data_IF_521524548613
#
_entry.id   IF_521524548613
#
_cell.length_a   1.000
_cell.length_b   1.000
_cell.length_c   1.000
_cell.angle_alpha   90.00
_cell.angle_beta   90.00
_cell.angle_gamma   90.00
#
_symmetry.space_group_name_H-M   'P 1'
#
loop_
_entity.id
_entity.type
_entity.pdbx_description
1 polymer ?
#
# COMPACT_ATOMS: atom_id res chain seq x y z
N UNK A 1 40.03 -62.82 5.31
CA UNK A 1 39.63 -63.07 6.39
C UNK A 1 37.94 -62.73 6.96
N UNK A 2 36.94 -63.35 7.23
CA UNK A 2 36.17 -64.35 7.77
C UNK A 2 35.57 -63.47 9.04
N UNK A 3 34.53 -63.34 9.26
CA UNK A 3 33.15 -63.93 8.71
C UNK A 3 32.27 -63.89 9.32
N UNK A 4 31.02 -64.18 8.69
CA UNK A 4 29.60 -63.69 9.06
C UNK A 4 28.91 -64.29 10.59
N UNK A 5 28.11 -64.10 10.53
CA UNK A 5 26.53 -64.82 11.18
C UNK A 5 25.43 -63.96 11.06
N UNK A 6 24.50 -65.21 10.15
CA UNK A 6 23.17 -64.77 10.04
C UNK A 6 22.01 -65.51 11.73
N UNK A 7 20.82 -65.15 11.94
CA UNK A 7 19.45 -66.12 11.78
C UNK A 7 18.49 -65.02 11.83
N UNK A 8 17.45 -65.36 10.79
CA UNK A 8 16.41 -66.09 10.80
C UNK A 8 15.68 -65.92 12.36
N UNK A 9 14.30 -65.40 12.55
CA UNK A 9 13.03 -65.64 11.79
C UNK A 9 12.56 -66.99 12.32
N UNK A 10 10.80 -66.54 12.93
CA UNK A 10 10.44 -67.19 13.40
C UNK A 10 8.73 -66.49 13.08
N UNK A 11 7.51 -66.96 12.37
CA UNK A 11 6.40 -66.28 12.18
C UNK A 11 5.95 -67.60 12.98
N UNK A 12 4.34 -67.54 13.95
CA UNK A 12 3.23 -68.04 14.11
C UNK A 12 1.92 -66.96 13.91
N UNK A 13 1.11 -68.10 12.96
CA UNK A 13 -0.14 -67.38 12.57
C UNK A 13 -0.84 -68.52 13.59
N UNK A 14 -2.48 -68.12 13.57
CA UNK A 14 -3.35 -69.08 13.85
C UNK A 14 -4.67 -67.97 14.41
N UNK A 15 -5.98 -67.43 13.67
CA UNK A 15 -6.97 -68.40 13.94
C UNK A 15 -7.73 -67.76 15.43
N UNK A 16 -8.81 -67.29 15.28
CA UNK A 16 -10.12 -67.18 14.42
C UNK A 16 -11.15 -67.57 15.30
N UNK A 17 -12.13 -66.48 15.50
CA UNK A 17 -13.66 -66.65 15.61
C UNK A 17 -14.46 -64.95 15.18
N UNK A 18 -15.52 -65.51 14.85
CA UNK A 18 -16.08 -64.37 14.56
C UNK A 18 -17.79 -64.27 14.79
N UNK A 19 -18.35 -63.23 14.77
CA UNK A 19 -19.80 -63.11 14.72
C UNK A 19 -20.60 -62.55 16.08
N UNK A 20 -21.80 -61.95 16.07
CA UNK A 20 -21.91 -60.78 15.56
C UNK A 20 -22.81 -60.04 16.74
N UNK A 21 -22.92 -58.86 16.78
CA UNK A 21 -24.34 -57.89 17.27
C UNK A 21 -24.36 -56.57 16.94
N UNK A 22 -25.57 -56.60 15.73
CA UNK A 22 -26.14 -55.09 15.76
C UNK A 22 -26.69 -54.46 17.01
N UNK A 23 -26.36 -53.44 17.25
CA UNK A 23 -27.13 -52.14 17.52
C UNK A 23 -27.40 -51.01 16.71
N UNK A 24 -29.03 -50.92 15.73
CA UNK A 24 -29.26 -49.98 14.87
C UNK A 24 -29.64 -49.13 16.03
N UNK A 25 -29.52 -47.74 16.55
CA UNK A 25 -30.12 -46.61 16.62
C UNK A 25 -29.82 -45.17 16.08
N UNK A 26 -30.67 -45.17 14.90
CA UNK A 26 -30.80 -43.83 14.59
C UNK A 26 -31.58 -42.86 14.95
N UNK A 27 -31.09 -42.17 15.96
CA UNK A 27 -31.87 -40.65 15.97
C UNK A 27 -31.26 -39.64 15.34
N UNK A 28 -31.58 -39.37 14.40
CA UNK A 28 -31.70 -37.57 13.90
C UNK A 28 -31.82 -36.37 14.96
N UNK A 29 -30.70 -36.08 15.24
CA UNK A 29 -31.20 -34.51 15.63
C UNK A 29 -29.80 -33.88 15.02
N UNK A 30 -30.62 -32.54 14.48
CA UNK A 30 -30.36 -31.11 13.83
C UNK A 30 -29.91 -31.03 15.00
N UNK A 31 -28.59 -30.43 15.47
CA UNK A 31 -28.22 -29.41 16.04
C UNK A 31 -27.13 -28.74 15.43
N UNK A 32 -27.41 -27.72 14.59
CA UNK A 32 -27.06 -26.52 14.77
C UNK A 32 -26.03 -25.86 15.48
N UNK A 33 -24.89 -26.57 15.47
CA UNK A 33 -23.66 -25.21 16.43
C UNK A 33 -23.41 -24.39 15.28
N UNK A 34 -24.24 -23.37 15.26
CA UNK A 34 -23.71 -21.50 14.50
C UNK A 34 -23.31 -21.90 16.06
N UNK A 35 -21.63 -21.82 15.87
CA UNK A 35 -20.93 -20.96 16.83
C UNK A 35 -20.74 -19.60 16.61
N UNK A 36 -22.22 -18.60 17.68
CA UNK A 36 -22.52 -17.23 17.54
C UNK A 36 -21.02 -16.58 17.82
N UNK A 37 -20.30 -16.15 17.14
CA UNK A 37 -19.18 -14.88 17.65
C UNK A 37 -19.94 -14.23 18.53
N UNK A 38 -19.43 -14.17 19.67
CA UNK A 38 -19.58 -13.54 21.04
C UNK A 38 -18.98 -11.51 19.99
N UNK A 39 -20.32 -11.01 19.78
CA UNK A 39 -19.81 -9.84 19.33
C UNK A 39 -20.01 -9.08 20.51
N UNK A 40 -18.63 -8.91 21.15
CA UNK A 40 -18.80 -7.64 22.46
C UNK A 40 -17.27 -6.67 21.89
N UNK A 41 -17.40 -5.74 20.56
CA UNK A 41 -16.74 -4.58 20.91
C UNK A 41 -18.63 -3.42 20.85
N UNK A 42 -18.86 -2.87 21.87
CA UNK A 42 -19.65 -2.10 22.13
C UNK A 42 -19.11 -0.43 22.01
N UNK A 43 -20.08 0.47 20.96
CA UNK A 43 -20.43 1.45 21.35
C UNK A 43 -19.38 2.28 19.68
N UNK A 44 -18.95 1.87 18.90
CA UNK A 44 -18.51 2.82 17.88
C UNK A 44 -18.65 2.66 16.31
N UNK A 45 -19.45 1.26 16.35
CA UNK A 45 -19.86 1.26 14.22
C UNK A 45 -18.37 0.71 14.44
N UNK A 46 -17.44 0.71 15.01
CA UNK A 46 -16.19 -0.22 14.31
C UNK A 46 -16.50 -1.81 14.19
N UNK A 47 -16.21 -2.04 13.15
CA UNK A 47 -16.08 -3.54 12.68
C UNK A 47 -14.53 -3.71 12.37
N UNK A 48 -13.75 -4.97 12.34
CA UNK A 48 -12.31 -4.97 12.06
C UNK A 48 -12.30 -5.68 10.65
N UNK A 49 -11.97 -5.78 9.66
CA UNK A 49 -11.57 -6.22 8.51
C UNK A 49 -11.42 -7.65 9.06
N UNK A 50 -12.16 -8.87 8.82
CA UNK A 50 -11.64 -10.46 8.42
C UNK A 50 -10.39 -10.19 7.28
N UNK A 51 -9.66 -11.20 7.34
CA UNK A 51 -8.55 -12.00 6.47
C UNK A 51 -9.36 -12.08 4.74
N UNK A 52 -10.76 -12.26 5.11
CA UNK A 52 -11.17 -12.32 3.78
C UNK A 52 -11.52 -11.71 2.95
N UNK A 53 -12.06 -10.57 3.73
CA UNK A 53 -12.58 -9.12 3.45
C UNK A 53 -11.39 -8.49 2.45
N UNK A 54 -10.02 -8.77 3.46
CA UNK A 54 -8.86 -7.64 3.15
C UNK A 54 -8.20 -8.90 1.67
N UNK A 55 -8.29 -9.86 1.73
CA UNK A 55 -8.46 -10.66 0.16
C UNK A 55 -9.15 -9.86 -0.63
N UNK A 56 -10.35 -9.97 -0.59
CA UNK A 56 -11.34 -9.18 -1.50
C UNK A 56 -10.78 -7.93 -1.59
N UNK A 57 -10.62 -6.88 -0.69
CA UNK A 57 -9.89 -5.69 -1.47
C UNK A 57 -9.01 -5.49 -1.76
N UNK A 58 -7.79 -6.48 -1.91
CA UNK A 58 -6.60 -6.42 -2.50
C UNK A 58 -6.70 -6.91 -3.96
N UNK A 59 -7.87 -8.01 -3.74
CA UNK A 59 -8.45 -8.86 -5.57
C UNK A 59 -9.03 -6.97 -6.30
N UNK A 60 -9.78 -6.76 -5.58
CA UNK A 60 -10.54 -5.33 -6.20
C UNK A 60 -9.63 -4.09 -6.59
N UNK A 61 -8.74 -4.26 -5.77
CA UNK A 61 -7.28 -2.93 -6.20
C UNK A 61 -6.66 -3.36 -7.32
N UNK A 62 -6.26 -4.70 -7.56
CA UNK A 62 -5.60 -4.96 -8.35
C UNK A 62 -6.35 -4.93 -9.67
N UNK A 63 -7.50 -5.08 -9.74
CA UNK A 63 -8.15 -4.72 -11.19
C UNK A 63 -8.32 -3.04 -11.03
N UNK A 64 -7.74 -2.28 -10.67
CA UNK A 64 -8.10 -0.81 -10.55
C UNK A 64 -6.87 -0.53 -10.78
N UNK A 65 -5.38 -1.09 -10.90
CA UNK A 65 -3.95 -1.00 -11.31
C UNK A 65 -4.38 -0.01 -12.63
N UNK A 66 -4.17 0.61 -13.23
CA UNK A 66 -4.43 1.92 -14.21
C UNK A 66 -3.41 0.96 -15.52
N UNK A 67 -4.28 0.73 -16.62
CA UNK A 67 -3.54 0.56 -17.94
C UNK A 67 -2.56 1.34 -18.18
N UNK A 68 -1.92 1.17 -18.87
CA UNK A 68 -0.85 1.86 -19.44
C UNK A 68 -2.01 2.33 -21.31
N UNK A 69 -1.63 3.86 -20.77
CA UNK A 69 -2.14 3.83 -22.88
C UNK A 69 -2.30 3.25 -23.81
N UNK A 70 -3.20 3.37 -24.22
CA UNK A 70 -2.94 2.62 -25.83
C UNK A 70 -2.23 3.49 -26.74
N UNK A 71 -2.65 4.76 -26.73
CA UNK A 71 -1.41 5.56 -28.08
C UNK A 71 -0.09 5.98 -27.00
N UNK A 72 0.02 5.16 -26.03
CA UNK A 72 1.67 5.87 -25.20
C UNK A 72 2.18 6.75 -24.83
N UNK A 73 3.05 6.49 -24.05
CA UNK A 73 3.60 8.16 -22.92
C UNK A 73 4.21 9.10 -24.30
N UNK A 74 4.40 8.81 -25.73
CA UNK A 74 5.17 9.81 -26.75
C UNK A 74 4.49 10.63 -27.83
N UNK A 75 5.03 11.43 -27.54
CA UNK A 75 4.26 12.38 -28.92
C UNK A 75 4.59 11.84 -30.14
N UNK A 76 2.75 11.73 -31.24
CA UNK A 76 3.48 10.80 -32.27
C UNK A 76 4.30 11.80 -33.39
N UNK A 77 4.89 10.65 -33.76
CA UNK A 77 6.17 11.13 -34.50
C UNK A 77 7.24 11.81 -34.13
N UNK A 78 7.89 11.87 -32.82
CA UNK A 78 8.37 11.79 -31.71
C UNK A 78 9.46 10.70 -31.32
N UNK A 79 10.72 11.11 -31.17
CA UNK A 79 11.66 9.74 -30.70
C UNK A 79 11.55 9.97 -29.45
N UNK A 80 11.98 8.86 -28.76
CA UNK A 80 12.28 8.59 -27.47
C UNK A 80 14.06 9.35 -26.92
N UNK A 81 14.74 9.29 -27.91
CA UNK A 81 15.85 10.30 -27.36
C UNK A 81 16.22 11.39 -28.62
N UNK A 82 14.69 11.68 -28.44
CA UNK A 82 14.74 13.35 -29.10
C UNK A 82 15.36 14.38 -28.04
N UNK A 83 16.14 15.59 -29.09
CA UNK A 83 16.69 16.49 -28.07
C UNK A 83 16.28 17.79 -28.53
N UNK A 84 15.99 18.55 -27.90
CA UNK A 84 15.33 20.04 -27.92
C UNK A 84 16.21 21.43 -29.19
N UNK A 85 15.79 21.71 -29.82
CA UNK A 85 15.94 22.40 -30.60
C UNK A 85 16.53 24.08 -29.69
N UNK A 86 15.91 24.15 -28.55
CA UNK A 86 16.48 25.15 -27.55
C UNK A 86 17.57 24.41 -26.54
N UNK A 87 18.50 25.46 -26.39
CA UNK A 87 20.05 25.05 -25.47
C UNK A 87 18.77 25.71 -24.31
N UNK A 88 19.05 24.41 -23.33
CA UNK A 88 18.50 24.11 -21.83
C UNK A 88 17.16 24.48 -21.30
N UNK A 89 16.46 24.19 -22.72
CA UNK A 89 14.83 23.38 -22.29
C UNK A 89 14.90 22.04 -22.85
N UNK A 90 14.28 21.16 -21.72
CA UNK A 90 14.10 19.57 -22.43
C UNK A 90 13.32 19.62 -23.05
N UNK A 91 13.04 18.45 -24.19
CA UNK A 91 12.69 18.34 -25.36
C UNK A 91 11.28 17.70 -25.20
N UNK A 92 10.05 18.29 -25.49
CA UNK A 92 9.08 17.57 -25.97
C UNK A 92 8.31 17.54 -26.50
N UNK A 93 8.73 16.06 -26.29
CA UNK A 93 8.23 14.18 -26.77
C UNK A 93 7.29 13.45 -26.13
N UNK A 94 7.65 14.13 -24.62
CA UNK A 94 6.39 13.55 -23.84
C UNK A 94 5.04 13.86 -23.30
N UNK A 95 4.22 13.47 -23.50
CA UNK A 95 2.54 13.39 -22.86
C UNK A 95 2.18 13.38 -21.30
N UNK A 96 3.20 14.46 -20.69
CA UNK A 96 3.60 14.88 -19.53
C UNK A 96 2.10 15.09 -18.29
N UNK A 97 1.16 15.34 -18.88
CA UNK A 97 -0.23 15.33 -18.50
C UNK A 97 -0.50 14.00 -18.31
N UNK A 98 -0.86 13.02 -19.25
CA UNK A 98 -1.13 11.35 -19.37
C UNK A 98 -0.53 10.68 -18.18
N UNK A 99 1.26 10.97 -18.34
CA UNK A 99 2.00 10.11 -17.76
C UNK A 99 1.61 10.68 -15.87
N UNK A 100 1.49 12.42 -15.75
CA UNK A 100 1.31 12.57 -14.43
C UNK A 100 -0.41 11.49 -13.68
N UNK A 101 -1.52 11.75 -14.74
CA UNK A 101 -2.19 11.18 -14.45
C UNK A 101 -2.39 9.67 -14.42
N UNK A 102 -1.93 8.96 -14.89
CA UNK A 102 -0.95 7.74 -15.02
C UNK A 102 -0.83 7.33 -13.63
N UNK A 103 0.36 8.13 -13.33
CA UNK A 103 1.44 7.94 -12.25
C UNK A 103 0.43 8.47 -10.74
N UNK A 104 -0.50 9.40 -10.75
CA UNK A 104 -1.21 9.38 -9.84
C UNK A 104 -2.58 8.59 -9.51
N UNK A 105 -3.22 7.92 -10.63
CA UNK A 105 -4.23 6.33 -10.57
C UNK A 105 -3.40 5.69 -9.49
N UNK A 106 -2.31 5.49 -10.32
CA UNK A 106 -1.44 4.25 -9.48
C UNK A 106 -1.05 4.66 -8.09
N UNK A 107 0.06 5.49 -8.10
CA UNK A 107 -0.13 6.01 -6.60
C UNK A 107 -1.20 6.06 -5.45
N UNK A 108 -2.33 6.08 -5.68
CA UNK A 108 -4.11 6.11 -4.77
C UNK A 108 -4.14 4.49 -4.62
N UNK A 109 -3.78 3.64 -5.87
CA UNK A 109 -3.93 2.12 -5.88
C UNK A 109 -3.27 1.96 -4.60
N UNK A 110 -1.86 2.44 -4.41
CA UNK A 110 -0.86 1.58 -3.55
C UNK A 110 -0.66 2.38 -2.31
N UNK A 111 -1.11 3.61 -2.17
CA UNK A 111 -1.60 3.82 -0.89
C UNK A 111 -3.17 3.38 -0.05
N UNK A 112 -3.65 2.90 -0.78
CA UNK A 112 -4.82 2.18 -0.40
C UNK A 112 -4.78 0.52 -0.15
N UNK A 113 -3.66 -0.01 -0.63
CA UNK A 113 -3.30 -1.28 -0.59
C UNK A 113 -2.23 -1.17 0.76
N UNK A 114 -1.53 -0.23 1.05
CA UNK A 114 -0.84 -0.25 2.36
C UNK A 114 -1.51 0.17 3.61
N UNK A 115 -2.71 0.44 3.55
CA UNK A 115 -3.45 0.91 4.28
C UNK A 115 -4.22 -1.04 4.66
N UNK A 116 -4.54 -0.86 3.70
CA UNK A 116 -5.23 -2.62 3.95
C UNK A 116 -4.33 -3.37 4.51
N UNK A 117 -3.18 -3.48 4.01
CA UNK A 117 -1.83 -4.51 4.60
C UNK A 117 -2.10 -4.31 6.19
N UNK A 118 -1.80 -2.88 6.45
CA UNK A 118 -1.83 -2.83 8.21
C UNK A 118 -2.92 -3.11 8.95
N UNK A 119 -4.07 -4.01 8.22
CA UNK A 119 -5.08 -4.11 9.13
C UNK A 119 -4.61 -6.09 9.01
N UNK A 120 -4.10 -6.64 8.29
CA UNK A 120 -3.61 -7.97 8.40
C UNK A 120 -3.18 -8.92 9.87
N UNK A 121 -2.41 -7.75 10.23
CA UNK A 121 -1.49 -8.18 11.80
C UNK A 121 -2.89 -8.31 12.53
N UNK A 122 -4.51 -7.05 12.99
CA UNK A 122 -5.32 -7.29 13.61
C UNK A 122 -6.53 -8.32 13.19
N UNK A 123 -6.75 -8.53 11.89
CA UNK A 123 -7.13 -10.15 11.61
C UNK A 123 -6.78 -11.13 11.89
N UNK A 124 -5.42 -10.91 12.38
CA UNK A 124 -4.64 -12.16 12.17
C UNK A 124 -4.29 -12.67 13.57
N UNK A 125 -4.75 -11.86 14.58
CA UNK A 125 -4.34 -11.49 15.94
C UNK A 125 -4.86 -12.81 16.85
N UNK A 126 -4.00 -13.64 17.25
CA UNK A 126 -4.62 -14.06 18.18
C UNK A 126 -3.68 -14.45 19.54
N UNK A 127 -4.22 -14.75 20.82
CA UNK A 127 -2.70 -14.49 21.46
C UNK A 127 -2.24 -15.57 22.01
N UNK A 128 -0.87 -16.07 22.09
CA UNK A 128 -0.04 -17.26 22.16
C UNK A 128 -0.36 -18.23 22.79
N UNK A 129 -1.29 -18.23 23.75
CA UNK A 129 -1.67 -19.76 24.33
C UNK A 129 -2.95 -20.45 22.64
N UNK A 130 -3.14 -19.37 22.16
CA UNK A 130 -4.20 -20.05 21.38
C UNK A 130 -3.67 -20.10 19.74
N UNK A 131 -2.50 -20.39 19.94
CA UNK A 131 -2.07 -20.80 18.63
C UNK A 131 -1.05 -22.24 18.72
N UNK A 132 -1.62 -23.33 17.79
CA UNK A 132 -0.74 -24.12 17.56
C UNK A 132 1.00 -23.17 17.04
N UNK A 133 1.85 -24.14 16.77
CA UNK A 133 3.43 -24.12 16.44
C UNK A 133 2.84 -24.19 14.91
N UNK A 134 1.73 -24.96 14.66
CA UNK A 134 1.96 -24.47 13.04
C UNK A 134 1.49 -23.83 12.02
N UNK A 135 0.59 -22.96 12.95
CA UNK A 135 -0.55 -21.46 13.43
C UNK A 135 0.72 -20.76 13.37
N UNK A 136 1.42 -20.63 14.21
CA UNK A 136 2.34 -19.08 14.23
C UNK A 136 3.84 -19.53 12.92
N UNK A 137 4.25 -20.86 12.06
CA UNK A 137 4.91 -20.78 11.37
C UNK A 137 4.33 -20.37 10.05
N UNK A 138 2.89 -21.08 9.87
CA UNK A 138 1.77 -20.66 8.87
C UNK A 138 2.10 -18.78 8.76
N UNK A 139 1.94 -18.05 9.76
CA UNK A 139 1.64 -16.93 10.05
C UNK A 139 2.92 -15.74 9.86
N UNK A 140 4.09 -16.05 9.94
CA UNK A 140 5.69 -15.84 9.80
C UNK A 140 5.49 -16.17 8.30
N UNK A 141 5.60 -16.99 7.65
CA UNK A 141 5.34 -17.07 6.35
C UNK A 141 4.30 -15.83 5.55
N UNK A 142 3.15 -16.13 5.87
CA UNK A 142 2.18 -15.07 5.04
C UNK A 142 2.97 -13.25 5.83
N UNK A 143 3.57 -13.39 6.70
CA UNK A 143 3.90 -12.03 7.17
C UNK A 143 5.16 -11.55 6.08
N UNK A 144 6.34 -12.74 5.83
CA UNK A 144 7.47 -12.39 5.13
C UNK A 144 7.22 -12.53 3.55
N UNK A 145 6.55 -13.00 3.08
CA UNK A 145 5.56 -12.82 2.04
C UNK A 145 4.95 -11.08 1.18
N UNK A 146 4.26 -10.79 2.70
CA UNK A 146 3.54 -10.13 2.73
C UNK A 146 4.63 -8.40 2.51
N UNK A 147 5.52 -8.66 3.78
CA UNK A 147 6.53 -7.61 3.66
C UNK A 147 7.36 -7.58 2.61
N UNK A 148 7.72 -8.50 2.30
CA UNK A 148 8.42 -8.89 0.65
C UNK A 148 8.41 -7.93 -0.08
N UNK A 149 6.46 -8.31 -0.80
CA UNK A 149 5.89 -7.53 -1.71
C UNK A 149 5.97 -6.59 -1.47
N UNK A 150 5.65 -5.87 -0.45
CA UNK A 150 5.68 -4.71 -0.11
C UNK A 150 6.67 -3.39 0.10
N UNK A 151 7.82 -4.72 0.32
CA UNK A 151 8.97 -3.62 0.14
C UNK A 151 9.65 -3.15 -1.26
N UNK A 152 9.15 -4.49 -2.42
CA UNK A 152 9.82 -4.12 -3.93
C UNK A 152 8.46 -3.41 -4.08
N UNK A 153 7.52 -3.18 -4.09
CA UNK A 153 6.90 -1.97 -4.73
C UNK A 153 7.58 -0.64 -3.94
N UNK A 154 7.24 -0.36 -2.54
CA UNK A 154 7.91 0.59 -1.82
C UNK A 154 9.39 1.06 -2.81
N UNK A 155 10.40 0.22 -2.68
CA UNK A 155 11.95 0.36 -3.51
C UNK A 155 11.44 0.65 -4.88
N UNK A 156 10.78 0.49 -5.28
CA UNK A 156 11.29 0.32 -6.81
C UNK A 156 9.87 1.08 -7.68
N UNK A 157 8.76 0.92 -7.44
CA UNK A 157 7.88 1.95 -7.66
C UNK A 157 7.39 3.31 -7.45
N UNK A 158 7.22 3.31 -6.17
CA UNK A 158 7.00 4.53 -5.25
C UNK A 158 7.66 5.83 -5.53
N UNK A 159 9.24 5.45 -5.00
CA UNK A 159 10.42 6.95 -5.54
C UNK A 159 10.47 7.20 -6.86
N UNK A 160 9.83 6.57 -8.10
CA UNK A 160 9.42 7.17 -9.96
C UNK A 160 7.76 7.91 -9.69
N UNK A 161 7.42 7.43 -8.85
CA UNK A 161 6.04 7.92 -8.76
C UNK A 161 6.17 9.24 -8.33
N UNK A 162 6.91 9.27 -7.07
CA UNK A 162 7.14 10.80 -6.35
C UNK A 162 7.78 11.56 -6.95
N UNK A 163 9.17 11.25 -7.90
CA UNK A 163 9.79 11.86 -8.69
C UNK A 163 9.02 12.96 -9.43
N UNK A 164 8.01 12.23 -10.19
CA UNK A 164 7.00 12.68 -11.05
C UNK A 164 5.68 13.50 -10.46
N UNK A 165 5.22 13.33 -9.41
CA UNK A 165 4.19 13.29 -8.74
C UNK A 165 4.40 14.99 -8.02
N UNK A 166 5.60 14.58 -7.04
CA UNK A 166 6.45 15.85 -6.35
C UNK A 166 7.32 16.16 -6.15
N UNK A 167 7.63 16.98 -7.76
CA UNK A 167 9.01 17.04 -8.13
C UNK A 167 9.53 19.06 -7.45
N UNK A 168 11.14 18.60 -7.22
CA UNK A 168 11.40 19.28 -5.78
C UNK A 168 11.37 21.15 -7.04
N UNK A 169 10.55 21.85 -6.14
CA UNK A 169 9.98 23.22 -6.48
C UNK A 169 10.73 24.19 -5.49
N UNK A 170 11.17 25.83 -6.18
CA UNK A 170 11.55 26.54 -5.39
C UNK A 170 10.76 27.42 -5.26
N UNK A 171 10.69 27.97 -4.17
CA UNK A 171 9.47 29.49 -4.18
C UNK A 171 10.33 30.64 -4.49
N UNK A 172 10.12 31.23 -5.80
CA UNK A 172 10.71 32.43 -6.02
C UNK A 172 9.95 33.52 -5.90
N UNK A 173 10.73 34.80 -5.56
CA UNK A 173 10.04 35.88 -5.80
C UNK A 173 9.47 36.33 -6.67
N UNK A 174 8.20 36.26 -7.61
CA UNK A 174 7.60 36.48 -8.85
C UNK A 174 7.87 38.22 -8.97
N UNK A 175 7.00 38.76 -8.08
CA UNK A 175 7.03 40.43 -7.86
C UNK A 175 6.93 40.76 -6.48
N UNK A 176 7.72 41.80 -6.34
CA UNK A 176 7.06 42.92 -5.45
C UNK A 176 5.83 43.67 -5.47
N UNK A 177 4.83 43.53 -4.89
CA UNK A 177 3.94 44.57 -5.02
C UNK A 177 3.35 46.02 -3.99
N UNK A 178 4.46 46.85 -4.29
CA UNK A 178 3.96 48.09 -3.22
C UNK A 178 2.79 49.06 -3.47
N UNK A 179 2.28 48.70 -2.64
CA UNK A 179 1.36 49.35 -2.49
C UNK A 179 0.72 50.96 -1.70
N UNK A 180 0.86 52.05 -1.61
CA UNK A 180 0.64 53.13 -1.08
C UNK A 180 -0.65 53.11 -0.68
N UNK A 181 -0.92 52.94 0.75
CA UNK A 181 -2.37 52.90 1.21
C UNK A 181 -2.76 54.29 1.98
N UNK A 182 -3.06 55.36 1.96
CA UNK A 182 -3.39 56.27 2.51
C UNK A 182 -4.11 56.30 3.73
N UNK A 183 -3.83 56.55 4.94
CA UNK A 183 -4.32 56.03 6.10
C UNK A 183 -5.68 56.93 6.02
N UNK A 184 -6.47 56.49 6.49
CA UNK A 184 -7.86 57.32 7.07
C UNK A 184 -7.26 58.20 8.43
N UNK A 185 -7.22 59.05 8.29
CA UNK A 185 -7.03 60.28 9.72
C UNK A 185 -8.26 60.02 10.59
N UNK A 186 -7.80 58.65 11.35
CA UNK A 186 -9.02 58.55 12.83
C UNK A 186 -8.67 59.47 13.62
N UNK A 187 -9.50 60.19 14.00
CA UNK A 187 -9.54 61.54 15.23
C UNK A 187 -8.54 61.24 16.36
N UNK A 188 -7.67 62.07 16.59
CA UNK A 188 -6.37 61.98 17.30
C UNK A 188 -7.49 62.80 18.62
N UNK A 189 -7.73 61.40 19.51
CA UNK A 189 -8.02 61.65 20.90
C UNK A 189 -6.83 61.42 21.54
N UNK A 190 -6.10 62.57 22.32
CA UNK A 190 -5.39 62.14 23.27
C UNK A 190 -4.53 61.34 23.91
N UNK A 191 -3.16 60.32 24.05
CA UNK A 191 -2.54 60.02 25.25
C UNK A 191 -1.37 59.36 24.50
N UNK A 192 -0.26 59.87 24.26
CA UNK A 192 0.64 58.69 25.11
C UNK A 192 1.48 57.81 24.08
N UNK A 193 2.71 57.57 24.15
CA UNK A 193 3.99 56.66 23.25
C UNK A 193 4.12 56.07 22.46
N UNK A 194 5.33 56.54 21.66
CA UNK A 194 6.04 56.12 21.22
C UNK A 194 6.21 54.80 20.50
N UNK A 195 6.03 55.03 18.68
CA UNK A 195 6.79 53.71 18.24
C UNK A 195 6.99 54.52 16.57
N UNK A 196 8.35 54.70 16.73
CA UNK A 196 9.07 55.11 15.85
C UNK A 196 8.96 54.03 14.64
N UNK A 197 7.67 53.87 13.56
CA UNK A 197 7.63 53.07 12.50
C UNK A 197 8.42 53.81 11.46
N UNK A 198 9.18 52.63 11.08
CA UNK A 198 10.04 52.91 9.94
C UNK A 198 9.57 53.05 8.39
N UNK A 199 8.95 53.69 7.64
CA UNK A 199 8.03 53.91 6.57
C UNK A 199 7.24 54.71 6.03
N UNK A 200 6.70 55.79 7.22
CA UNK A 200 6.12 56.96 7.06
C UNK A 200 6.68 58.01 5.82
N UNK A 201 6.03 57.88 4.74
CA UNK A 201 6.64 58.96 3.78
C UNK A 201 6.10 60.27 4.64
N UNK A 202 6.27 61.75 4.11
CA UNK A 202 5.64 62.66 4.32
C UNK A 202 4.53 63.52 4.23
N UNK A 203 3.51 62.63 3.09
CA UNK A 203 2.09 62.74 2.69
C UNK A 203 1.11 62.17 3.41
N UNK A 204 1.74 61.14 4.10
CA UNK A 204 0.57 60.31 5.21
C UNK A 204 -0.02 58.99 5.03
N UNK A 205 0.50 58.33 4.17
CA UNK A 205 0.41 57.44 3.21
C UNK A 205 1.54 56.25 3.87
N UNK A 206 1.25 54.90 3.66
CA UNK A 206 1.64 53.93 4.37
C UNK A 206 2.29 52.90 3.26
N UNK A 207 3.65 52.78 2.83
CA UNK A 207 3.87 51.52 1.94
C UNK A 207 3.59 50.40 2.23
N UNK A 208 2.79 49.62 1.69
CA UNK A 208 2.38 48.23 1.76
C UNK A 208 3.57 47.30 1.05
N UNK A 209 4.55 46.41 1.06
CA UNK A 209 5.01 45.61 0.23
C UNK A 209 4.51 44.45 0.63
N UNK A 210 3.72 43.81 -0.60
CA UNK A 210 3.37 42.74 -0.79
C UNK A 210 4.43 41.45 -1.68
N UNK A 211 4.99 40.76 -1.51
CA UNK A 211 5.77 39.74 -2.02
C UNK A 211 4.85 38.77 -2.67
N UNK A 212 4.43 38.82 -4.23
CA UNK A 212 4.11 37.92 -4.96
C UNK A 212 5.22 36.44 -5.12
N UNK A 213 4.69 35.08 -4.41
CA UNK A 213 5.91 34.07 -4.41
C UNK A 213 5.46 33.27 -5.91
N UNK A 214 6.02 32.62 -6.93
CA UNK A 214 6.07 31.64 -7.20
C UNK A 214 6.79 30.26 -7.44
N UNK A 215 6.17 29.20 -7.71
CA UNK A 215 7.38 28.01 -7.45
C UNK A 215 7.93 27.95 -8.71
N UNK A 216 9.27 27.75 -9.15
CA UNK A 216 10.06 27.36 -10.18
C UNK A 216 10.36 25.80 -9.67
N UNK A 217 10.40 25.22 -11.00
CA UNK A 217 11.31 23.92 -10.70
C UNK A 217 12.61 24.02 -10.51
N UNK A 218 13.54 24.10 -9.96
CA UNK A 218 14.91 23.46 -8.95
C UNK A 218 15.78 23.04 -10.70
N UNK A 219 14.91 22.20 -11.37
CA UNK A 219 15.83 21.24 -12.85
C UNK A 219 14.78 20.45 -13.23
N UNK A 220 14.66 21.63 -14.65
CA UNK A 220 13.76 20.87 -15.67
C UNK A 220 14.08 19.58 -16.44
N UNK A 221 15.34 19.70 -16.51
CA UNK A 221 16.34 18.66 -17.19
C UNK A 221 16.04 17.20 -16.35
N UNK A 222 16.59 17.35 -14.88
CA UNK A 222 16.13 16.22 -14.02
C UNK A 222 14.76 15.43 -13.90
N UNK A 223 13.55 16.52 -14.21
CA UNK A 223 12.23 16.15 -13.92
C UNK A 223 12.07 15.82 -15.55
N UNK A 224 12.16 16.45 -16.69
CA UNK A 224 11.96 15.53 -17.84
C UNK A 224 12.69 14.35 -17.73
N UNK A 225 13.58 13.90 -17.36
CA UNK A 225 14.28 12.35 -17.36
C UNK A 225 13.99 11.90 -16.63
N UNK A 226 12.75 12.40 -15.30
CA UNK A 226 11.99 11.66 -14.51
C UNK A 226 10.85 10.67 -15.10
N UNK A 227 10.06 12.08 -15.88
CA UNK A 227 8.88 11.79 -16.89
C UNK A 227 9.33 10.31 -18.11
N UNK A 228 10.61 10.71 -18.54
CA UNK A 228 11.18 9.64 -19.61
C UNK A 228 11.43 8.14 -18.88
N UNK A 229 12.19 8.10 -18.10
CA UNK A 229 12.16 6.85 -17.00
C UNK A 229 10.72 6.23 -16.81
N UNK A 230 9.93 7.11 -16.26
CA UNK A 230 8.48 6.47 -15.89
C UNK A 230 8.24 6.06 -17.22
N UNK A 231 7.43 6.98 -18.60
CA UNK A 231 6.97 6.47 -19.37
C UNK A 231 8.10 5.63 -19.72
N UNK A 232 9.22 4.87 -20.08
CA UNK A 232 9.87 3.88 -20.51
C UNK A 232 9.32 2.84 -19.72
N UNK A 233 9.74 2.79 -18.25
CA UNK A 233 9.07 2.04 -17.38
C UNK A 233 8.15 1.33 -17.40
N UNK A 234 7.21 1.95 -17.39
CA UNK A 234 5.25 2.04 -16.89
C UNK A 234 5.14 0.72 -17.02
N UNK A 235 5.32 -0.35 -18.22
CA UNK A 235 4.83 -1.54 -18.81
C UNK A 235 5.19 -2.54 -18.04
N UNK A 236 6.89 -2.51 -17.67
CA UNK A 236 7.14 -3.08 -16.46
C UNK A 236 6.68 -2.83 -14.84
N UNK A 237 6.69 -2.04 -14.65
CA UNK A 237 6.19 -1.29 -13.19
C UNK A 237 5.18 -1.63 -12.90
N UNK A 238 4.08 -1.63 -13.82
CA UNK A 238 2.79 -2.24 -14.04
C UNK A 238 2.91 -3.73 -13.72
N UNK A 239 3.61 -4.36 -14.45
CA UNK A 239 3.89 -5.71 -14.44
C UNK A 239 4.11 -6.23 -13.10
N UNK A 240 5.22 -5.94 -12.36
CA UNK A 240 5.77 -5.73 -10.99
C UNK A 240 4.84 -5.58 -10.08
N UNK A 241 3.27 -4.35 -9.91
CA UNK A 241 3.16 -4.41 -9.39
C UNK A 241 2.07 -5.85 -9.23
N UNK A 242 1.40 -5.83 -10.70
CA UNK A 242 0.04 -7.02 -10.91
C UNK A 242 1.10 -7.95 -9.80
N UNK A 243 2.35 -8.36 -10.35
CA UNK A 243 2.67 -9.68 -10.07
C UNK A 243 2.62 -9.60 -8.12
N UNK A 244 3.17 -8.58 -7.73
CA UNK A 244 2.90 -8.51 -6.09
C UNK A 244 1.39 -8.52 -5.79
N UNK A 245 0.53 -8.25 -6.23
CA UNK A 245 -0.93 -8.44 -6.01
C UNK A 245 -1.05 -9.66 -5.99
N UNK A 246 -0.68 -10.46 -7.25
CA UNK A 246 -0.94 -11.77 -7.37
C UNK A 246 -0.33 -12.59 -6.06
N UNK A 247 0.86 -12.27 -6.02
CA UNK A 247 1.79 -13.34 -5.09
C UNK A 247 1.00 -13.23 -3.60
N UNK A 248 0.47 -11.66 -3.19
CA UNK A 248 -0.22 -11.56 -1.50
C UNK A 248 -1.45 -12.27 -1.35
N UNK A 249 -2.04 -12.04 -2.99
CA UNK A 249 -3.51 -12.99 -3.10
C UNK A 249 -3.01 -14.49 -2.65
N UNK A 250 -2.52 -15.18 -3.02
CA UNK A 250 -2.25 -16.17 -3.11
C UNK A 250 -2.09 -16.88 -1.80
N UNK A 251 -0.55 -15.66 -1.53
CA UNK A 251 -0.44 -16.14 0.19
C UNK A 251 -1.60 -15.69 1.55
N UNK A 252 -2.21 -15.30 1.18
CA UNK A 252 -3.50 -14.96 1.87
C UNK A 252 -4.26 -16.28 2.01
N UNK A 253 -4.79 -16.67 0.60
CA UNK A 253 -5.30 -17.71 0.01
C UNK A 253 -4.86 -19.35 1.23
N UNK A 254 -3.48 -19.79 0.80
CA UNK A 254 -2.68 -20.26 0.92
C UNK A 254 -2.92 -20.17 2.64
N UNK A 255 -2.52 -19.27 3.65
CA UNK A 255 -2.38 -19.19 5.35
C UNK A 255 -4.05 -19.66 5.53
N UNK A 256 -5.11 -18.89 5.06
CA UNK A 256 -6.67 -19.15 5.17
C UNK A 256 -6.87 -21.34 4.79
N UNK A 257 -6.18 -21.69 3.60
CA UNK A 257 -6.05 -22.87 3.94
C UNK A 257 -5.34 -23.65 4.75
N UNK A 258 -4.58 -23.10 5.24
CA UNK A 258 -3.80 -23.64 6.28
C UNK A 258 -4.41 -24.21 7.57
N UNK A 259 -5.01 -22.36 7.78
CA UNK A 259 -5.95 -22.07 9.24
C UNK A 259 -7.08 -23.72 9.31
N UNK A 260 -7.86 -23.79 7.79
CA UNK A 260 -8.99 -24.83 8.11
C UNK A 260 -8.52 -25.86 8.26
N UNK A 261 -7.06 -26.47 7.93
CA UNK A 261 -7.05 -27.77 8.31
C UNK A 261 -6.36 -28.09 9.91
N UNK A 262 -5.68 -27.16 10.23
CA UNK A 262 -5.34 -26.82 11.88
C UNK A 262 -6.37 -27.02 12.82
N UNK A 263 -7.43 -26.60 12.48
CA UNK A 263 -8.97 -26.47 13.22
C UNK A 263 -9.37 -27.95 12.98
N UNK A 264 -9.41 -28.81 12.06
CA UNK A 264 -9.45 -29.95 11.92
C UNK A 264 -8.58 -31.43 12.82
N UNK A 265 -7.87 -30.73 13.06
CA UNK A 265 -6.39 -31.70 14.10
C UNK A 265 -6.98 -31.43 15.78
N UNK A 266 -7.50 -30.29 16.07
CA UNK A 266 -7.45 -29.88 17.65
C UNK A 266 -8.61 -31.34 18.01
N UNK A 267 -7.99 -32.74 17.93
CA UNK A 267 -9.17 -33.56 18.85
C UNK A 267 -8.95 -33.06 20.49
N UNK A 268 -9.72 -33.11 20.99
CA UNK A 268 -9.86 -33.12 22.58
C UNK A 268 -8.78 -33.95 23.29
N UNK A 269 -7.94 -33.06 24.08
CA UNK A 269 -7.24 -33.94 25.23
C UNK A 269 -8.29 -33.37 26.33
N UNK A 270 -9.23 -34.78 26.34
CA UNK A 270 -9.71 -34.84 27.38
C UNK A 270 -9.07 -35.34 28.78
N UNK A 271 -9.06 -33.95 29.91
CA UNK A 271 -8.44 -34.73 30.54
C UNK A 271 -9.61 -34.55 31.69
#
# INVERSE_FOLDING_TARGET
>A
MNAQKKRKATDNKEEGNAIPSKKKSTAASKKENGGKEKERFDGFGFKPLTLKEIHDRIAALAKQVPPIPDEGFYVEGTSPHETSSVIGEPPNNLKKALIKRWASELQVVLEELGLVLCCVSTACYKWGTDRSGASDQNLSLLNDELNSTQDQIASRVTPRLRNVLTPVVDLVVEKTVTTKIKQPKEGRNNGDASITQDGVTEDGFVEVKRNVFTRQLEDPDFVHLCYQILARNAPMMRNVVLTNFTKMLQCIKDYLGAQNNDTQHHREFAY
#
